data_IF_580020846111
#
_entry.id   IF_580020846111
#
_cell.length_a   1.000
_cell.length_b   1.000
_cell.length_c   1.000
_cell.angle_alpha   90.00
_cell.angle_beta   90.00
_cell.angle_gamma   90.00
#
_symmetry.space_group_name_H-M   'P 1'
#
loop_
_entity.id
_entity.type
_entity.pdbx_description
1 polymer ?
#
# COMPACT_ATOMS: atom_id res chain seq x y z
N UNK A 1 -4.76 3.65 -4.11
CA UNK A 1 -3.78 3.48 -5.03
C UNK A 1 -2.87 2.75 -4.92
N UNK A 2 -2.49 2.38 -5.46
CA UNK A 2 -1.11 1.13 -5.49
C UNK A 2 0.63 1.88 -5.81
N UNK A 3 1.31 1.79 -5.30
CA UNK A 3 2.50 2.04 -5.37
C UNK A 3 3.48 1.50 -5.73
N UNK A 4 3.73 0.90 -6.66
CA UNK A 4 5.26 0.12 -7.42
C UNK A 4 6.51 0.05 -8.22
N UNK A 5 7.25 -0.52 -7.40
CA UNK A 5 8.74 -0.61 -7.91
C UNK A 5 9.51 -1.36 -7.37
N UNK A 6 10.46 -1.37 -7.80
CA UNK A 6 11.79 -2.71 -7.18
C UNK A 6 12.35 -2.05 -5.77
N UNK A 7 12.81 -3.41 -4.71
CA UNK A 7 13.89 -2.61 -3.89
C UNK A 7 14.80 -1.92 -4.20
N UNK A 8 14.72 -0.85 -3.10
CA UNK A 8 15.29 0.30 -3.05
C UNK A 8 15.08 1.19 -3.96
N UNK A 9 13.63 1.48 -4.72
CA UNK A 9 13.60 2.71 -4.86
C UNK A 9 12.65 3.59 -5.12
N UNK A 10 12.81 3.41 -3.55
CA UNK A 10 12.45 4.54 -2.39
C UNK A 10 10.50 4.47 -2.19
N UNK A 11 10.12 3.17 -1.98
CA UNK A 11 8.61 2.90 -2.05
C UNK A 11 8.26 3.56 -0.20
N UNK A 12 9.00 2.77 0.46
CA UNK A 12 9.09 3.00 1.86
C UNK A 12 9.15 3.93 2.49
N UNK A 13 10.59 4.65 1.86
CA UNK A 13 10.79 5.73 2.21
C UNK A 13 9.65 6.83 1.50
N UNK A 14 9.14 6.98 0.79
CA UNK A 14 7.96 7.88 0.47
C UNK A 14 6.91 7.51 1.48
N UNK A 15 6.20 6.64 1.41
CA UNK A 15 5.13 5.89 2.82
C UNK A 15 5.69 6.71 4.03
N UNK A 16 6.75 6.24 4.28
CA UNK A 16 7.24 6.72 5.68
C UNK A 16 7.40 8.26 5.79
N UNK A 17 7.76 9.04 4.88
CA UNK A 17 8.08 10.80 4.64
C UNK A 17 6.70 11.03 4.93
N UNK A 18 5.55 10.13 3.82
CA UNK A 18 3.75 10.61 4.34
C UNK A 18 3.25 10.56 5.06
N UNK A 19 4.01 9.33 6.08
CA UNK A 19 2.93 8.66 7.75
C UNK A 19 4.14 9.92 8.62
N UNK A 20 5.30 10.57 8.06
CA UNK A 20 5.79 11.49 9.10
C UNK A 20 6.60 10.79 10.13
N UNK A 21 6.81 9.19 9.27
CA UNK A 21 8.21 8.63 9.98
C UNK A 21 9.31 8.51 9.71
N UNK A 22 9.68 9.43 8.91
CA UNK A 22 11.26 9.83 8.89
C UNK A 22 11.83 10.65 9.64
N UNK A 23 12.88 9.92 10.49
CA UNK A 23 13.04 10.46 11.74
C UNK A 23 13.85 11.73 11.24
N UNK A 24 14.89 12.75 11.75
CA UNK A 24 15.19 13.66 11.93
C UNK A 24 16.70 13.98 10.93
N UNK A 25 16.81 12.98 9.99
CA UNK A 25 17.67 12.92 9.36
C UNK A 25 17.64 13.77 7.96
N UNK A 26 17.51 14.65 7.47
CA UNK A 26 17.53 14.84 5.79
C UNK A 26 16.26 16.09 5.93
N UNK A 27 16.05 16.76 4.79
CA UNK A 27 15.31 17.96 4.76
C UNK A 27 14.03 17.34 3.77
N UNK A 28 12.58 17.72 4.06
CA UNK A 28 11.23 17.45 3.88
C UNK A 28 11.22 18.65 2.49
N UNK A 29 11.13 18.28 1.08
CA UNK A 29 11.07 19.64 0.20
C UNK A 29 9.91 20.56 0.30
N UNK A 30 8.84 19.54 0.44
CA UNK A 30 7.41 19.73 0.38
C UNK A 30 6.52 18.81 1.67
N UNK A 31 5.64 19.87 1.79
CA UNK A 31 5.17 19.36 2.82
C UNK A 31 3.78 18.40 2.34
N UNK A 32 2.94 17.56 3.05
CA UNK A 32 2.48 16.45 2.68
C UNK A 32 1.07 16.59 3.59
N UNK A 33 -0.30 17.45 2.96
CA UNK A 33 -1.31 17.95 3.29
C UNK A 33 -2.52 16.67 2.63
N UNK A 34 -3.24 16.33 3.84
CA UNK A 34 -4.37 15.70 4.33
C UNK A 34 -5.16 16.97 4.79
N UNK A 35 -6.45 16.81 3.29
CA UNK A 35 -7.78 17.80 3.81
C UNK A 35 -6.99 19.27 4.53
N UNK A 36 -5.92 19.90 4.08
CA UNK A 36 -4.99 20.71 4.97
C UNK A 36 -4.18 20.51 6.04
N UNK A 37 -4.76 19.71 6.61
CA UNK A 37 -4.06 18.76 8.17
C UNK A 37 -2.62 17.95 8.17
N UNK A 38 -2.60 17.64 9.29
CA UNK A 38 -0.88 16.79 8.52
C UNK A 38 -1.54 15.46 9.72
N UNK A 39 -1.06 14.57 8.85
CA UNK A 39 -1.43 12.70 8.97
C UNK A 39 -1.02 12.51 10.37
N UNK A 40 -1.89 12.00 11.28
CA UNK A 40 -1.29 11.55 12.55
C UNK A 40 -0.90 9.61 12.35
N UNK A 41 0.18 9.62 13.40
CA UNK A 41 0.97 8.68 13.11
C UNK A 41 -0.18 7.29 13.61
N UNK A 42 0.36 6.06 13.35
CA UNK A 42 -0.08 4.69 14.12
C UNK A 42 1.42 3.47 13.86
N UNK A 43 1.30 2.95 14.88
CA UNK A 43 2.27 1.64 14.39
C UNK A 43 1.28 0.10 14.37
N UNK A 44 2.07 -0.38 13.65
CA UNK A 44 1.47 -2.18 13.74
C UNK A 44 2.43 -2.91 14.72
N UNK A 45 1.74 -2.96 16.49
CA UNK A 45 2.66 -3.45 17.38
C UNK A 45 1.38 -4.77 17.64
N UNK A 46 1.04 -6.10 17.71
CA UNK A 46 0.34 -6.80 18.03
C UNK A 46 0.77 -7.71 19.31
N UNK A 47 0.25 -8.03 20.31
CA UNK A 47 0.50 -8.30 21.73
C UNK A 47 0.24 -9.91 21.56
N UNK A 48 1.22 -10.86 20.84
CA UNK A 48 1.26 -12.54 20.95
C UNK A 48 0.65 -13.23 21.91
N UNK A 49 0.60 -12.69 23.16
CA UNK A 49 0.31 -13.50 23.97
C UNK A 49 -1.80 -12.85 24.49
N UNK A 50 -2.47 -12.11 23.71
CA UNK A 50 -3.75 -12.03 23.47
C UNK A 50 -4.29 -12.58 22.63
N UNK A 51 -5.53 -12.79 22.78
CA UNK A 51 -6.74 -13.39 22.02
C UNK A 51 -7.07 -11.99 20.82
N UNK A 52 -7.41 -12.15 19.45
CA UNK A 52 -7.85 -11.08 18.52
C UNK A 52 -8.75 -10.18 18.79
N UNK A 53 -9.43 -10.99 20.11
CA UNK A 53 -10.76 -9.87 20.43
C UNK A 53 -10.09 -8.85 21.40
N UNK A 54 -9.37 -9.77 22.65
CA UNK A 54 -8.76 -8.81 23.73
C UNK A 54 -7.73 -7.65 22.94
N UNK A 55 -6.97 -7.97 22.28
CA UNK A 55 -6.01 -7.35 21.11
C UNK A 55 -6.90 -6.19 20.91
N UNK A 56 -8.27 -6.13 19.78
CA UNK A 56 -8.62 -5.20 19.55
C UNK A 56 -9.70 -4.66 20.93
N UNK A 57 -9.93 -4.95 21.25
CA UNK A 57 -10.62 -4.28 23.15
C UNK A 57 -9.91 -3.72 23.37
N UNK A 58 -8.04 -3.94 23.46
CA UNK A 58 -7.28 -2.81 24.26
C UNK A 58 -6.92 -2.01 23.51
N UNK A 59 -7.23 -2.12 22.14
CA UNK A 59 -7.08 -1.39 20.60
C UNK A 59 -7.39 0.02 21.34
N UNK A 60 -9.18 -0.09 21.08
CA UNK A 60 -10.42 0.56 21.29
C UNK A 60 -10.27 1.46 22.40
N UNK A 61 -9.84 0.74 23.52
CA UNK A 61 -10.16 1.37 24.71
C UNK A 61 -8.97 2.58 24.85
N UNK A 62 -8.09 1.97 24.44
CA UNK A 62 -6.83 3.42 24.48
C UNK A 62 -7.04 4.46 23.08
N UNK A 63 -7.82 4.07 21.84
CA UNK A 63 -7.75 5.22 21.39
C UNK A 63 -8.94 5.57 21.08
N UNK A 64 -10.10 5.05 21.95
CA UNK A 64 -11.40 6.01 22.02
C UNK A 64 -11.66 6.61 23.19
N UNK A 65 -11.57 8.17 23.38
CA UNK A 65 -11.63 8.52 24.89
C UNK A 65 -12.97 8.94 25.04
N UNK A 66 -13.31 8.32 26.23
CA UNK A 66 -15.54 8.66 26.65
C UNK A 66 -16.10 7.26 26.40
N UNK A 67 -15.69 6.30 25.26
CA UNK A 67 -16.45 5.28 24.86
C UNK A 67 -17.51 4.79 26.01
N UNK A 68 -18.52 4.26 25.97
CA UNK A 68 -19.44 3.15 26.78
C UNK A 68 -18.72 1.72 26.88
N UNK A 69 -18.06 1.56 27.69
CA UNK A 69 -18.12 -0.35 27.40
C UNK A 69 -18.58 -1.16 26.46
N UNK A 70 -19.99 -0.69 26.32
CA UNK A 70 -20.99 -1.70 25.49
C UNK A 70 -20.54 -0.63 23.83
N UNK A 71 -20.00 -0.10 24.09
CA UNK A 71 -20.13 0.93 22.80
C UNK A 71 -19.01 0.43 21.85
N UNK A 72 -17.82 0.02 23.03
CA UNK A 72 -16.35 -0.28 22.47
C UNK A 72 -16.67 -1.95 22.15
N UNK A 73 -17.20 -2.48 23.07
CA UNK A 73 -17.50 -3.52 22.23
C UNK A 73 -18.13 -4.01 21.14
N UNK A 74 -19.05 -3.46 20.75
CA UNK A 74 -20.06 -3.27 19.47
C UNK A 74 -19.09 -2.66 18.49
N UNK A 75 -18.24 -2.05 18.52
CA UNK A 75 -17.44 -1.18 17.61
C UNK A 75 -16.27 -2.33 17.01
N UNK A 76 -16.03 -3.01 18.69
CA UNK A 76 -14.70 -4.01 17.95
C UNK A 76 -15.43 -5.37 17.27
N UNK A 77 -16.68 -5.61 17.71
CA UNK A 77 -17.26 -6.61 16.77
C UNK A 77 -17.84 -6.46 15.29
N UNK A 78 -18.34 -5.19 15.18
CA UNK A 78 -18.49 -4.65 14.27
C UNK A 78 -17.14 -4.66 12.88
N UNK A 79 -16.35 -4.18 13.60
CA UNK A 79 -14.43 -4.35 12.89
C UNK A 79 -14.47 -5.80 12.23
N UNK A 80 -14.26 -6.33 13.69
CA UNK A 80 -14.00 -8.14 13.36
C UNK A 80 -14.93 -8.71 12.14
N UNK A 81 -16.41 -8.40 12.16
CA UNK A 81 -16.89 -8.90 11.01
C UNK A 81 -16.77 -8.95 10.06
N UNK A 82 -16.55 -7.11 9.64
CA UNK A 82 -15.94 -6.54 8.73
C UNK A 82 -14.48 -7.44 8.06
N UNK A 83 -13.93 -7.50 8.89
CA UNK A 83 -12.63 -8.13 8.35
C UNK A 83 -12.83 -10.14 8.25
N UNK A 84 -13.64 -10.30 8.70
CA UNK A 84 -14.40 -11.92 8.87
C UNK A 84 -13.58 -12.19 9.49
N UNK A 85 -12.96 -11.49 10.73
CA UNK A 85 -12.32 -12.30 12.05
C UNK A 85 -12.97 -13.16 12.96
N UNK A 86 -14.74 -13.00 13.08
CA UNK A 86 -15.43 -13.30 13.67
C UNK A 86 -15.24 -14.95 14.65
N UNK A 87 -14.51 -15.53 13.54
CA UNK A 87 -14.55 -17.02 13.60
C UNK A 87 -13.44 -17.43 14.37
N UNK A 88 -12.36 -16.37 14.84
CA UNK A 88 -11.21 -16.60 15.44
C UNK A 88 -11.21 -15.47 16.14
N UNK A 89 -12.26 -14.85 17.01
CA UNK A 89 -12.07 -13.65 17.71
C UNK A 89 -11.17 -14.38 19.04
N UNK A 90 -11.54 -15.52 19.62
CA UNK A 90 -10.93 -15.87 20.90
C UNK A 90 -9.60 -16.67 20.77
N UNK A 91 -9.12 -16.91 19.60
CA UNK A 91 -7.72 -17.46 19.28
C UNK A 91 -6.55 -16.42 19.44
N UNK A 92 -5.41 -17.30 19.92
CA UNK A 92 -4.39 -15.94 20.63
C UNK A 92 -3.99 -16.03 19.24
N UNK A 93 -3.43 -14.61 19.09
CA UNK A 93 -2.36 -14.18 18.27
C UNK A 93 -1.18 -15.07 17.77
N UNK A 94 -0.73 -15.29 18.74
CA UNK A 94 0.47 -15.70 18.45
C UNK A 94 1.59 -15.34 17.73
N UNK A 95 2.71 -16.01 17.36
CA UNK A 95 3.94 -15.92 17.34
C UNK A 95 4.30 -16.98 16.43
N UNK A 96 5.50 -16.62 15.76
CA UNK A 96 5.95 -18.24 14.75
C UNK A 96 6.58 -19.03 15.37
N UNK A 97 6.77 -18.90 16.80
CA UNK A 97 7.32 -19.85 17.23
C UNK A 97 6.69 -20.55 17.97
N UNK A 98 5.42 -20.27 18.66
CA UNK A 98 4.47 -20.90 19.47
C UNK A 98 3.19 -21.41 18.87
N UNK A 99 2.71 -20.98 17.65
CA UNK A 99 2.07 -21.25 17.15
C UNK A 99 0.77 -19.72 17.31
N UNK A 100 -0.42 -20.17 16.60
CA UNK A 100 -1.74 -19.27 16.65
C UNK A 100 -2.16 -19.20 15.59
N UNK A 101 -2.93 -17.83 15.50
CA UNK A 101 -3.21 -17.13 13.78
C UNK A 101 -2.08 -17.18 12.61
N UNK A 102 -2.44 -17.61 11.49
CA UNK A 102 -1.89 -17.92 10.16
C UNK A 102 -1.65 -16.23 9.79
N UNK A 103 -0.37 -15.80 8.94
CA UNK A 103 0.16 -14.14 8.86
C UNK A 103 -1.15 -13.70 8.06
N UNK A 104 -1.70 -14.22 7.19
CA UNK A 104 -2.77 -13.47 6.80
C UNK A 104 -3.95 -13.26 7.82
N UNK A 105 -4.57 -13.75 8.64
CA UNK A 105 -5.14 -13.40 9.91
C UNK A 105 -4.65 -12.71 10.72
N UNK A 106 -3.78 -12.65 11.09
CA UNK A 106 -2.94 -11.63 11.59
C UNK A 106 -2.50 -10.52 11.07
N UNK A 107 -2.39 -10.47 9.93
CA UNK A 107 -2.30 -9.15 9.01
C UNK A 107 -4.07 -8.11 8.78
N UNK A 108 -4.52 -8.99 8.86
CA UNK A 108 -6.21 -8.63 9.30
C UNK A 108 -6.88 -7.95 10.82
N UNK A 109 -6.05 -8.76 11.63
CA UNK A 109 -6.03 -7.63 13.15
C UNK A 109 -5.58 -7.18 12.91
N UNK A 110 -3.94 -6.88 12.33
CA UNK A 110 -3.29 -5.32 12.67
C UNK A 110 -4.41 -4.25 11.47
N UNK A 111 -4.64 -4.80 10.72
CA UNK A 111 -6.05 -3.92 9.85
C UNK A 111 -6.76 -3.27 10.57
N UNK A 112 -7.44 -4.25 11.15
CA UNK A 112 -8.58 -4.40 12.54
C UNK A 112 -8.59 -2.91 13.52
N UNK A 113 -7.24 -3.49 13.95
CA UNK A 113 -6.64 -2.05 14.84
C UNK A 113 -6.74 -0.50 14.64
N UNK A 114 -6.05 -0.40 13.09
CA UNK A 114 -6.44 0.66 12.64
C UNK A 114 -7.54 1.35 12.14
N UNK A 115 -8.91 0.28 11.77
CA UNK A 115 -10.05 0.77 11.76
C UNK A 115 -10.58 0.83 12.69
N UNK A 116 -10.69 0.73 13.68
CA UNK A 116 -10.90 1.05 15.31
C UNK A 116 -10.96 2.83 15.33
N UNK A 117 -10.09 3.28 14.60
CA UNK A 117 -9.96 4.69 14.82
C UNK A 117 -10.49 5.29 13.85
N UNK A 118 -11.41 5.01 12.67
CA UNK A 118 -12.37 5.28 11.76
C UNK A 118 -11.53 6.03 10.76
N UNK A 119 -10.27 5.57 10.20
CA UNK A 119 -9.03 6.50 9.94
C UNK A 119 -10.03 7.14 8.30
N UNK A 120 -9.92 8.16 7.57
CA UNK A 120 -10.13 8.43 6.09
C UNK A 120 -9.33 8.15 5.54
N UNK A 121 -7.62 8.12 5.96
CA UNK A 121 -6.65 7.75 4.89
C UNK A 121 -5.48 6.46 5.94
N UNK A 122 -5.87 5.55 5.28
CA UNK A 122 -4.95 4.45 5.32
C UNK A 122 -3.47 4.24 4.44
N UNK A 123 -2.25 4.02 5.07
CA UNK A 123 -1.22 3.69 4.70
C UNK A 123 -0.59 2.32 4.88
N UNK A 124 -0.47 1.24 3.72
CA UNK A 124 0.48 0.72 3.94
C UNK A 124 1.37 -0.14 3.28
N UNK A 125 2.71 -0.54 4.28
CA UNK A 125 3.62 -0.75 3.67
C UNK A 125 3.71 -2.55 2.99
N UNK A 126 3.93 -2.46 1.92
CA UNK A 126 3.78 -4.21 1.62
C UNK A 126 3.04 -4.82 2.24
N UNK A 127 1.75 -4.72 1.82
CA UNK A 127 0.60 -5.12 2.81
C UNK A 127 0.35 -7.00 2.34
N UNK A 128 1.11 -7.40 1.21
CA UNK A 128 0.82 -9.12 0.81
C UNK A 128 2.18 -9.36 1.11
N UNK A 129 3.82 -8.86 1.42
CA UNK A 129 4.54 -9.75 2.04
C UNK A 129 5.02 -10.65 2.89
N UNK A 130 5.36 -12.02 2.53
CA UNK A 130 5.18 -13.43 3.14
C UNK A 130 4.08 -13.70 3.57
N UNK A 131 2.81 -13.62 2.78
CA UNK A 131 1.52 -14.19 2.33
C UNK A 131 1.34 -14.72 1.29
N UNK A 132 1.03 -16.31 0.97
CA UNK A 132 0.79 -16.89 -0.10
C UNK A 132 -0.05 -16.18 -0.41
N UNK A 133 0.16 -16.74 -2.04
CA UNK A 133 -1.00 -15.92 -3.00
C UNK A 133 -2.34 -15.81 -3.11
N UNK A 134 -2.98 -17.10 -2.49
CA UNK A 134 -4.47 -16.96 -2.07
C UNK A 134 -4.83 -15.86 -1.04
N UNK A 135 -4.27 -15.91 -0.25
CA UNK A 135 -3.86 -14.74 1.17
C UNK A 135 -3.65 -13.19 0.58
N UNK A 136 -2.86 -13.33 -0.16
CA UNK A 136 -2.60 -12.23 -0.30
C UNK A 136 -3.42 -11.36 -1.69
N UNK A 137 -3.96 -11.90 -2.64
CA UNK A 137 -5.45 -11.59 -3.22
C UNK A 137 -6.44 -11.03 -2.26
N UNK A 138 -6.73 -12.02 -0.54
CA UNK A 138 -7.90 -11.56 -0.90
C UNK A 138 -7.79 -10.64 0.15
N UNK A 139 -5.90 -10.19 0.87
CA UNK A 139 -5.72 -8.55 1.47
C UNK A 139 -6.18 -7.50 0.52
N UNK A 140 -5.65 -7.60 -0.90
CA UNK A 140 -5.97 -6.96 -2.20
C UNK A 140 -7.61 -6.45 -2.07
N UNK A 141 -8.45 -6.94 -2.02
CA UNK A 141 -9.93 -7.19 -2.08
C UNK A 141 -10.09 -6.10 -1.34
N UNK A 142 -9.86 -7.04 0.06
CA UNK A 142 -9.97 -6.29 1.06
C UNK A 142 -9.73 -4.39 1.70
N UNK A 143 -8.71 -4.34 0.77
CA UNK A 143 -8.24 -2.80 1.06
C UNK A 143 -8.76 -2.30 -0.41
N UNK A 144 -9.35 -2.75 -1.22
CA UNK A 144 -10.57 -2.31 -2.57
C UNK A 144 -11.38 -1.64 -1.68
N UNK A 145 -12.13 -2.95 -1.11
CA UNK A 145 -13.01 -3.00 -0.63
C UNK A 145 -13.50 -1.56 1.19
N UNK A 146 -12.42 -1.49 1.66
CA UNK A 146 -12.37 -0.08 2.53
C UNK A 146 -12.22 1.13 1.79
N UNK A 147 -11.23 1.50 0.59
CA UNK A 147 -11.45 2.13 -0.47
C UNK A 147 -12.84 2.69 -0.67
N UNK A 148 -13.69 2.13 -1.15
CA UNK A 148 -15.20 1.84 -1.35
C UNK A 148 -15.97 2.70 -0.70
N UNK A 149 -15.19 2.46 0.43
CA UNK A 149 -16.26 3.20 1.68
C UNK A 149 -15.59 4.21 2.16
N UNK A 150 -14.98 5.41 1.34
CA UNK A 150 -14.79 7.07 1.53
C UNK A 150 -13.55 7.00 2.27
N UNK A 151 -12.66 5.98 2.38
CA UNK A 151 -11.16 5.54 2.62
C UNK A 151 -10.06 6.03 1.64
N UNK A 152 -9.29 6.72 1.81
CA UNK A 152 -7.76 6.78 0.84
C UNK A 152 -7.12 5.61 1.37
N UNK A 153 -7.00 4.47 0.37
CA UNK A 153 -6.13 3.68 0.76
C UNK A 153 -4.74 3.70 -0.47
N UNK A 154 -3.73 3.60 0.53
CA UNK A 154 -2.55 4.12 -0.27
C UNK A 154 -1.20 2.69 0.29
N UNK A 155 -1.02 1.95 -0.50
CA UNK A 155 0.01 0.94 -0.28
C UNK A 155 1.38 0.92 -1.25
N UNK A 156 2.34 0.34 -0.81
CA UNK A 156 3.30 -0.15 -1.74
C UNK A 156 3.03 -1.47 -2.32
N UNK A 157 3.47 -2.22 -2.79
CA UNK A 157 3.57 -3.81 -3.39
C UNK A 157 4.83 -4.09 -3.92
N UNK A 158 5.37 -5.15 -3.88
CA UNK A 158 6.40 -5.93 -4.68
C UNK A 158 5.85 -7.08 -5.48
N UNK A 159 5.69 -6.55 -6.81
CA UNK A 159 5.54 -7.76 -7.45
C UNK A 159 3.59 -8.34 -7.89
N UNK A 160 2.99 -7.43 -7.86
CA UNK A 160 1.25 -8.10 -7.99
C UNK A 160 1.13 -8.65 -8.96
N UNK A 161 0.35 -9.46 -9.06
CA UNK A 161 -0.20 -10.60 -10.29
C UNK A 161 -0.98 -9.54 -11.11
N UNK A 162 -1.05 -9.91 -12.55
CA UNK A 162 -2.16 -9.76 -13.34
C UNK A 162 -3.09 -9.33 -13.23
N UNK A 163 -3.98 -10.29 -12.74
CA UNK A 163 -5.25 -10.51 -11.63
C UNK A 163 -5.83 -8.93 -11.50
N UNK A 164 -4.76 -8.43 -10.53
CA UNK A 164 -5.16 -7.51 -10.25
C UNK A 164 -4.75 -6.15 -10.00
N UNK A 165 -4.40 -6.10 -11.36
CA UNK A 165 -4.56 -4.89 -12.36
C UNK A 165 -6.05 -4.01 -12.60
N UNK A 166 -6.84 -4.80 -13.01
CA UNK A 166 -8.37 -3.61 -12.90
C UNK A 166 -8.85 -3.13 -11.30
N UNK A 167 -8.41 -3.64 -10.31
CA UNK A 167 -8.94 -3.48 -9.05
C UNK A 167 -8.70 -2.24 -8.86
N UNK A 168 -6.97 -1.46 -9.06
CA UNK A 168 -6.45 -0.42 -8.47
C UNK A 168 -7.39 0.63 -9.55
N UNK A 169 -7.63 1.75 -8.43
CA UNK A 169 -8.13 3.35 -8.99
C UNK A 169 -6.56 3.98 -9.94
N UNK A 170 -5.65 3.91 -9.00
CA UNK A 170 -4.62 4.41 -9.26
C UNK A 170 -3.49 3.97 -9.62
N UNK A 171 -2.54 3.58 -9.71
CA UNK A 171 -1.00 2.77 -10.06
C UNK A 171 -0.18 4.09 -10.29
N UNK A 172 0.73 4.32 -9.50
CA UNK A 172 1.97 5.27 -9.45
C UNK A 172 3.38 4.07 -9.42
N UNK A 173 4.50 4.73 -10.18
CA UNK A 173 5.64 4.09 -10.49
C UNK A 173 7.03 4.83 -10.09
N UNK A 174 7.18 3.98 -9.03
CA UNK A 174 8.38 4.78 -8.98
C UNK A 174 10.12 4.21 -9.14
N UNK A 175 10.97 4.80 -9.59
CA UNK A 175 12.27 4.58 -9.32
C UNK A 175 13.56 5.05 -8.85
N UNK A 176 14.01 4.50 -8.10
CA UNK A 176 15.48 5.50 -7.52
C UNK A 176 14.87 6.67 -6.79
N UNK A 177 13.54 7.16 -6.09
CA UNK A 177 12.91 8.49 -5.70
C UNK A 177 12.25 9.08 -6.58
N UNK A 178 12.15 8.67 -7.88
CA UNK A 178 11.92 9.50 -9.28
C UNK A 178 10.59 9.07 -9.44
N UNK A 179 9.44 10.01 -9.50
CA UNK A 179 8.22 9.10 -10.64
C UNK A 179 8.25 9.11 -11.81
N UNK A 180 7.81 7.77 -12.16
CA UNK A 180 8.27 7.28 -13.43
C UNK A 180 6.43 7.58 -14.14
N UNK A 181 5.63 7.67 -13.70
CA UNK A 181 4.07 7.25 -13.95
C UNK A 181 3.34 7.09 -13.03
N UNK A 182 2.26 7.99 -12.75
CA UNK A 182 1.09 7.80 -11.99
C UNK A 182 -0.46 7.83 -12.50
N UNK A 183 -1.31 6.97 -12.54
CA UNK A 183 -2.73 7.23 -13.35
C UNK A 183 -3.23 6.07 -13.13
N UNK A 184 -4.58 5.56 -13.67
CA UNK A 184 -5.33 4.87 -13.85
C UNK A 184 -4.75 3.72 -14.64
N UNK A 185 -5.33 2.16 -14.77
CA UNK A 185 -4.31 1.21 -15.21
C UNK A 185 -4.44 1.48 -16.83
N UNK A 186 -5.62 1.87 -17.30
CA UNK A 186 -5.92 2.56 -18.53
C UNK A 186 -4.88 3.50 -19.31
N UNK A 187 -4.96 4.30 -18.44
CA UNK A 187 -4.05 5.14 -18.64
C UNK A 187 -2.19 4.60 -18.66
N UNK A 188 -2.34 4.06 -18.07
CA UNK A 188 -1.08 3.28 -18.00
C UNK A 188 -0.61 2.28 -19.45
N UNK A 189 -1.30 1.56 -19.36
CA UNK A 189 -1.38 1.15 -21.31
C UNK A 189 -1.04 1.96 -22.07
N UNK A 190 -2.04 3.09 -22.43
CA UNK A 190 -1.95 3.87 -23.11
C UNK A 190 -0.51 5.14 -23.02
N UNK A 191 -0.15 5.23 -22.28
CA UNK A 191 0.66 6.49 -22.03
C UNK A 191 2.28 5.16 -22.52
N UNK A 192 2.03 4.25 -22.11
CA UNK A 192 3.53 3.39 -22.51
C UNK A 192 3.66 3.08 -23.65
N UNK A 193 2.12 2.54 -24.30
CA UNK A 193 1.55 2.17 -25.77
C UNK A 193 2.47 3.46 -26.40
N UNK A 194 1.78 5.10 -26.50
CA UNK A 194 2.33 6.36 -26.93
C UNK A 194 3.95 6.52 -26.66
N UNK A 195 4.75 5.73 -25.82
CA UNK A 195 5.98 5.83 -25.89
C UNK A 195 6.51 5.02 -26.48
N UNK A 196 5.88 3.98 -26.81
CA UNK A 196 6.54 2.83 -28.02
C UNK A 196 6.76 1.70 -27.49
N UNK A 197 6.08 1.32 -26.24
CA UNK A 197 6.51 -0.02 -25.60
C UNK A 197 5.02 -0.39 -25.00
N UNK A 198 4.87 -1.24 -25.84
CA UNK A 198 3.27 -2.05 -25.84
C UNK A 198 3.60 -3.60 -25.16
N UNK A 199 2.71 -3.93 -23.79
CA UNK A 199 2.46 -4.54 -23.10
C UNK A 199 2.21 -6.04 -23.97
N UNK A 200 2.45 -7.16 -23.96
CA UNK A 200 1.97 -8.55 -24.95
C UNK A 200 0.86 -8.97 -24.13
N UNK A 201 0.17 -9.25 -25.23
CA UNK A 201 -1.40 -10.06 -24.82
C UNK A 201 -1.05 -10.66 -23.23
N UNK A 202 -0.16 -11.74 -23.28
CA UNK A 202 0.24 -13.24 -22.49
C UNK A 202 1.22 -12.27 -21.44
N UNK A 203 1.86 -11.10 -21.10
CA UNK A 203 2.66 -10.53 -20.25
C UNK A 203 1.43 -9.83 -19.02
N UNK A 204 2.34 -10.59 -17.63
CA UNK A 204 1.68 -9.40 -16.48
C UNK A 204 2.38 -7.80 -17.12
N UNK A 205 1.08 -7.15 -17.07
CA UNK A 205 1.16 -5.78 -17.39
C UNK A 205 2.24 -5.11 -15.92
N UNK A 206 2.05 -5.69 -14.85
CA UNK A 206 3.15 -5.00 -13.78
C UNK A 206 4.96 -5.44 -13.71
N UNK A 207 4.86 -6.71 -14.35
CA UNK A 207 6.15 -6.96 -14.26
C UNK A 207 6.76 -6.46 -15.83
N UNK A 208 5.98 -5.94 -16.81
CA UNK A 208 6.85 -5.66 -17.70
C UNK A 208 7.08 -4.43 -17.73
N UNK A 209 5.98 -3.54 -16.98
CA UNK A 209 6.52 -1.90 -16.74
C UNK A 209 7.65 -1.74 -15.60
N UNK A 210 7.55 -2.99 -14.54
CA UNK A 210 8.58 -2.72 -13.83
C UNK A 210 9.74 -3.08 -14.18
N UNK A 211 9.86 -3.68 -14.95
CA UNK A 211 11.28 -5.04 -16.06
C UNK A 211 11.72 -3.46 -17.45
N UNK A 212 10.97 -2.80 -17.77
CA UNK A 212 10.73 -1.81 -18.71
C UNK A 212 11.31 -0.35 -17.75
N UNK A 213 10.81 -0.08 -16.74
CA UNK A 213 11.33 1.19 -15.59
C UNK A 213 12.32 0.73 -14.98
N UNK A 214 12.92 -0.60 -14.76
CA UNK A 214 13.89 -0.57 -14.11
C UNK A 214 15.83 -0.51 -14.72
N UNK A 215 16.44 -0.30 -13.87
CA UNK A 215 18.03 -0.31 -14.74
C UNK A 215 18.47 -1.34 -14.42
N UNK A 216 19.48 -1.89 -15.10
CA UNK A 216 20.60 -2.97 -15.75
C UNK A 216 21.17 -2.73 -15.04
N UNK A 217 22.23 -2.45 -13.66
CA UNK A 217 23.64 -2.58 -13.47
C UNK A 217 24.86 -3.81 -13.65
N UNK A 218 23.66 -4.96 -14.33
CA UNK A 218 24.97 -5.96 -14.64
C UNK A 218 25.66 -5.74 -15.73
N UNK A 219 26.18 -4.44 -16.29
CA UNK A 219 26.99 -3.98 -17.00
C UNK A 219 26.83 -2.83 -17.10
N UNK A 220 28.14 -2.14 -17.73
CA UNK A 220 28.14 -0.61 -17.58
C UNK A 220 27.57 -0.19 -19.18
N UNK A 221 27.47 -0.89 -20.04
CA UNK A 221 26.72 -0.65 -21.38
C UNK A 221 25.09 -0.82 -20.84
N UNK A 222 24.89 -1.92 -20.40
CA UNK A 222 23.28 -2.14 -20.11
C UNK A 222 22.46 -0.48 -19.51
N UNK A 223 23.68 -0.48 -18.14
CA UNK A 223 23.15 0.72 -17.18
C UNK A 223 23.09 1.74 -17.60
N UNK A 224 24.00 1.82 -18.80
CA UNK A 224 23.71 3.65 -19.85
C UNK A 224 22.44 3.50 -20.63
N UNK A 225 22.37 2.45 -21.26
CA UNK A 225 21.36 2.56 -22.57
C UNK A 225 20.03 2.42 -21.10
N UNK A 226 19.49 1.23 -20.48
CA UNK A 226 18.32 1.75 -19.81
C UNK A 226 18.02 2.67 -18.84
N UNK A 227 18.98 3.30 -18.60
CA UNK A 227 19.28 4.47 -17.88
C UNK A 227 18.63 5.50 -18.07
N UNK A 228 19.03 5.28 -19.99
CA UNK A 228 18.55 6.31 -20.93
C UNK A 228 16.96 6.59 -21.30
N UNK A 229 17.02 4.88 -21.24
CA UNK A 229 15.04 4.54 -21.52
C UNK A 229 14.93 5.20 -20.43
N UNK A 230 14.40 4.96 -19.24
CA UNK A 230 13.98 5.16 -17.94
C UNK A 230 13.95 6.76 -18.29
N UNK A 231 15.04 7.66 -18.38
CA UNK A 231 15.19 9.42 -18.26
C UNK A 231 14.10 9.90 -19.45
N UNK A 232 13.94 9.30 -20.45
CA UNK A 232 13.09 9.65 -21.79
C UNK A 232 11.62 8.99 -21.12
N UNK A 233 11.26 8.34 -20.69
CA UNK A 233 9.79 8.02 -20.23
C UNK A 233 9.62 9.09 -18.69
N UNK A 234 10.37 8.73 -17.63
CA UNK A 234 9.75 9.99 -17.20
C UNK A 234 9.86 11.44 -17.30
N UNK A 235 10.41 11.83 -18.56
CA UNK A 235 10.53 13.03 -19.01
C UNK A 235 9.54 13.13 -19.99
N UNK A 236 8.95 11.87 -20.99
CA UNK A 236 7.13 11.99 -21.51
C UNK A 236 5.71 11.97 -20.70
N UNK A 237 6.56 11.54 -19.39
CA UNK A 237 5.51 11.57 -18.15
C UNK A 237 5.05 12.59 -18.14
N UNK A 238 6.36 13.56 -17.52
CA UNK A 238 6.49 15.06 -17.07
C UNK A 238 6.12 16.15 -17.87
N UNK A 239 5.90 15.99 -19.35
CA UNK A 239 5.11 16.55 -20.32
C UNK A 239 3.85 15.95 -21.00
N UNK A 240 3.03 14.73 -20.18
CA UNK A 240 2.02 14.49 -20.56
C UNK A 240 0.45 14.86 -19.95
N UNK A 241 0.14 15.21 -20.50
CA UNK A 241 -1.39 15.95 -20.52
C UNK A 241 -2.15 15.20 -18.85
N UNK A 242 -1.71 13.53 -18.67
CA UNK A 242 -1.94 12.74 -17.34
C UNK A 242 -1.13 13.39 -16.66
N UNK A 243 0.04 14.11 -16.38
CA UNK A 243 0.72 14.71 -15.60
C UNK A 243 -0.01 16.09 -14.71
N UNK A 244 -0.11 17.05 -16.10
CA UNK A 244 -0.84 18.17 -15.36
C UNK A 244 -1.84 18.28 -14.83
N UNK A 245 -2.72 16.96 -15.43
CA UNK A 245 -4.39 17.30 -14.38
C UNK A 245 -4.08 16.34 -13.04
N UNK A 246 -2.57 15.75 -12.98
CA UNK A 246 -3.02 15.74 -11.63
C UNK A 246 -2.19 16.97 -10.75
N UNK A 247 -1.57 17.92 -11.14
CA UNK A 247 -0.91 19.41 -10.49
C UNK A 247 -1.80 19.97 -10.29
N UNK A 248 -3.40 20.10 -11.45
CA UNK A 248 -4.49 20.71 -11.12
C UNK A 248 -5.19 20.35 -9.94
N UNK A 249 -5.16 19.30 -9.16
CA UNK A 249 -5.83 19.42 -7.92
C UNK A 249 -4.64 19.00 -6.86
#
# INVERSE_FOLDING_TARGET
MCILGSSGWGKTTLLDAMSRRLWHMGTLLRDVCVNGQALRRDHDTLLSNLTAREMLRYTALLAIRGGSSSYIQKKVEAVMAELSLSHMADQLIGNYDFGGLSNGERRRVSIAAQLLQDPSIMLFDEPTTGLDCMTANQIIVLLAELAHRDCIVIFTIHQPRSELFQLFDKIAILNYGELVFCGTPVEMLDFFNGCGYSCPEHSNPFDFYMDLTSVDTQSKEGEMETYRRVQMIESAYKKSAIYQKILEY
#
